data_IF_656885888151
#
_entry.id   IF_656885888151
#
_cell.length_a   1.000
_cell.length_b   1.000
_cell.length_c   1.000
_cell.angle_alpha   90.00
_cell.angle_beta   90.00
_cell.angle_gamma   90.00
#
_symmetry.space_group_name_H-M   'P 1'
#
loop_
_entity.id
_entity.type
_entity.pdbx_description
1 polymer ?
#
# COMPACT_ATOMS: atom_id res chain seq x y z
N UNK A 1 -15.10 -21.49 -0.53
CA UNK A 1 -14.19 -20.73 0.12
C UNK A 1 -12.75 -20.18 -1.03
N UNK A 2 -12.49 -20.95 -1.56
CA UNK A 2 -11.50 -20.63 -2.45
C UNK A 2 -11.78 -19.36 -3.47
N UNK A 3 -12.66 -19.17 -3.74
CA UNK A 3 -12.88 -18.14 -4.48
C UNK A 3 -12.96 -16.64 -3.69
N UNK A 4 -13.00 -16.93 -2.34
CA UNK A 4 -12.70 -15.75 -1.47
C UNK A 4 -10.93 -15.20 -1.58
N UNK A 5 -10.33 -16.29 -1.41
CA UNK A 5 -9.15 -16.36 -1.75
C UNK A 5 -8.49 -15.72 -2.46
N UNK A 6 -8.69 -16.50 -3.65
CA UNK A 6 -8.56 -15.85 -4.86
C UNK A 6 -8.78 -14.41 -5.05
N UNK A 7 -10.24 -13.39 -4.79
CA UNK A 7 -10.56 -12.03 -4.63
C UNK A 7 -9.43 -11.58 -3.46
N UNK A 8 -9.18 -12.33 -2.51
CA UNK A 8 -8.12 -11.18 -1.86
C UNK A 8 -6.73 -11.29 -2.20
N UNK A 9 -6.37 -12.31 -2.85
CA UNK A 9 -5.02 -12.39 -3.35
C UNK A 9 -4.57 -11.37 -4.66
N UNK A 10 -6.19 -11.21 -5.47
CA UNK A 10 -5.98 -10.24 -6.61
C UNK A 10 -5.87 -8.79 -5.90
N UNK A 11 -6.98 -8.58 -4.75
CA UNK A 11 -6.85 -7.34 -3.93
C UNK A 11 -5.79 -6.65 -3.48
N UNK A 12 -4.86 -8.17 -2.82
CA UNK A 12 -3.86 -7.60 -1.97
C UNK A 12 -2.59 -7.06 -3.40
N UNK A 13 -2.70 -7.94 -4.20
CA UNK A 13 -1.65 -7.47 -4.90
C UNK A 13 -1.87 -5.98 -5.63
N UNK A 14 -3.04 -5.97 -6.17
CA UNK A 14 -3.46 -4.94 -6.70
C UNK A 14 -2.96 -3.40 -5.83
N UNK A 15 -3.43 -3.85 -4.21
CA UNK A 15 -2.99 -2.97 -3.03
C UNK A 15 -1.62 -2.71 -3.38
N UNK A 16 -0.83 -3.76 -3.26
CA UNK A 16 0.73 -3.39 -3.41
C UNK A 16 1.55 -2.91 -4.35
N UNK A 17 0.66 -2.95 -5.69
CA UNK A 17 0.92 -1.77 -6.54
C UNK A 17 0.93 -0.82 -5.82
N UNK A 18 0.07 -0.02 -5.54
CA UNK A 18 0.57 1.53 -5.04
C UNK A 18 1.04 1.10 -3.93
N UNK A 19 1.52 1.27 -2.93
CA UNK A 19 2.19 0.66 -2.11
C UNK A 19 3.93 0.85 -2.61
N UNK A 20 4.33 0.00 -3.09
CA UNK A 20 5.86 0.07 -4.29
C UNK A 20 5.75 1.18 -5.17
N UNK A 21 4.95 1.42 -5.92
CA UNK A 21 5.13 2.44 -7.13
C UNK A 21 4.85 3.86 -6.97
N UNK A 22 3.69 4.37 -5.85
CA UNK A 22 3.73 5.79 -5.32
C UNK A 22 4.57 6.06 -5.15
N UNK A 23 5.21 5.88 -3.91
CA UNK A 23 6.37 6.89 -3.27
C UNK A 23 7.65 7.35 -3.94
N UNK A 24 7.89 6.10 -5.23
CA UNK A 24 9.02 6.71 -5.83
C UNK A 24 8.05 7.46 -7.47
N UNK A 25 6.89 6.98 -7.40
CA UNK A 25 6.29 7.64 -8.75
C UNK A 25 6.02 9.63 -8.07
N UNK A 26 6.13 9.50 -6.85
CA UNK A 26 6.25 11.30 -6.40
C UNK A 26 7.67 11.62 -6.41
N UNK A 27 8.44 11.35 -6.60
CA UNK A 27 9.84 11.74 -7.15
C UNK A 27 9.51 12.15 -7.89
N UNK A 28 9.59 11.66 -8.84
CA UNK A 28 9.40 12.10 -10.58
C UNK A 28 8.30 13.05 -10.71
N UNK A 29 6.98 12.57 -10.08
CA UNK A 29 5.89 13.96 -10.08
C UNK A 29 6.72 15.42 -10.07
N UNK A 30 7.05 14.93 -8.68
CA UNK A 30 8.25 16.26 -8.35
C UNK A 30 9.31 17.27 -8.80
N UNK A 31 9.55 16.22 -9.72
CA UNK A 31 10.79 17.03 -11.00
C UNK A 31 10.22 17.51 -11.78
N UNK A 32 8.98 16.99 -12.21
CA UNK A 32 7.98 17.02 -13.59
C UNK A 32 7.64 18.65 -12.71
N UNK A 33 6.76 18.78 -11.79
CA UNK A 33 6.15 19.89 -11.29
C UNK A 33 7.41 20.69 -11.45
N UNK A 34 8.66 20.61 -11.06
CA UNK A 34 9.38 21.66 -10.97
C UNK A 34 9.45 22.26 -12.39
N UNK A 35 9.68 21.27 -13.35
CA UNK A 35 9.76 22.02 -14.86
C UNK A 35 8.88 22.61 -15.18
N UNK A 36 7.47 22.09 -14.93
CA UNK A 36 6.07 22.55 -16.06
C UNK A 36 5.15 23.48 -14.73
N UNK A 37 5.91 23.33 -13.70
CA UNK A 37 4.47 24.28 -12.91
C UNK A 37 3.49 23.76 -13.06
N UNK A 38 2.97 22.51 -13.17
CA UNK A 38 1.80 21.88 -13.86
C UNK A 38 1.41 20.50 -13.11
N UNK A 39 0.05 19.93 -12.51
CA UNK A 39 0.53 18.37 -12.47
C UNK A 39 0.42 17.83 -13.76
N UNK A 40 1.20 17.35 -14.49
CA UNK A 40 1.22 16.98 -15.65
C UNK A 40 0.69 15.45 -15.72
N UNK A 41 0.66 14.21 -16.61
CA UNK A 41 0.04 13.45 -16.88
C UNK A 41 0.59 12.45 -15.64
N UNK A 42 2.25 12.63 -15.66
CA UNK A 42 2.73 11.54 -14.26
C UNK A 42 1.77 11.83 -12.80
N UNK A 43 1.62 12.88 -12.59
CA UNK A 43 0.88 13.32 -11.68
C UNK A 43 -0.47 12.61 -11.61
N UNK A 44 -0.97 12.94 -12.98
CA UNK A 44 -2.47 12.27 -12.91
C UNK A 44 -2.87 10.76 -12.51
N UNK A 45 -1.45 10.03 -13.34
CA UNK A 45 -1.01 8.62 -13.21
C UNK A 45 -1.04 8.41 -11.91
N UNK A 46 -0.07 8.68 -11.60
CA UNK A 46 0.01 8.57 -9.99
C UNK A 46 -1.14 8.96 -8.55
N UNK A 47 -2.44 9.39 -9.09
CA UNK A 47 -2.82 9.91 -7.93
C UNK A 47 -3.93 8.52 -8.29
N UNK A 48 -4.25 8.99 -9.88
CA UNK A 48 -5.55 7.63 -10.19
C UNK A 48 -5.04 5.92 -9.53
N UNK A 49 -3.87 5.80 -9.76
CA UNK A 49 -3.32 4.95 -9.23
C UNK A 49 -3.15 4.76 -7.80
N UNK A 50 -3.02 5.09 -7.08
CA UNK A 50 -3.18 5.43 -5.75
C UNK A 50 -5.03 5.44 -5.36
N UNK A 51 -6.04 6.09 -6.14
CA UNK A 51 -7.14 6.11 -6.03
C UNK A 51 -7.81 4.33 -6.28
N UNK A 52 -7.07 3.89 -7.12
CA UNK A 52 -7.64 2.69 -7.43
C UNK A 52 -7.16 1.38 -6.96
N UNK A 53 -6.04 1.85 -6.26
CA UNK A 53 -5.65 0.90 -5.09
C UNK A 53 -6.23 0.83 -3.83
N UNK A 54 -6.74 2.08 -3.33
CA UNK A 54 -7.68 2.31 -2.26
C UNK A 54 -8.94 1.17 -2.19
N UNK A 55 -9.59 1.13 -3.26
CA UNK A 55 -10.43 0.51 -3.88
C UNK A 55 -9.69 -1.01 -3.17
N UNK A 56 -8.92 -1.56 -3.61
CA UNK A 56 -8.58 -2.96 -3.45
C UNK A 56 -8.07 -3.70 -2.30
N UNK A 57 -7.48 -2.14 -1.72
CA UNK A 57 -7.56 -2.14 -0.60
C UNK A 57 -8.66 -2.54 0.65
N UNK A 58 -9.60 -1.87 0.85
CA UNK A 58 -10.54 -2.31 1.41
C UNK A 58 -11.35 -3.72 0.84
N UNK A 59 -11.32 -3.93 0.21
CA UNK A 59 -12.04 -5.12 -0.69
C UNK A 59 -10.40 -6.22 0.28
N UNK A 60 -9.58 -5.97 0.30
CA UNK A 60 -8.44 -6.83 0.68
C UNK A 60 -8.59 -7.15 2.30
N UNK A 61 -8.68 -6.06 3.32
CA UNK A 61 -9.33 -5.72 4.35
C UNK A 61 -10.12 -6.75 5.01
N UNK A 62 -11.40 -6.45 4.39
CA UNK A 62 -12.92 -6.92 4.34
C UNK A 62 -12.88 -8.38 4.11
N UNK A 63 -12.26 -8.84 2.95
CA UNK A 63 -12.06 -10.84 2.68
C UNK A 63 -10.62 -10.94 3.55
N UNK A 64 -9.92 -10.30 4.33
CA UNK A 64 -9.08 -10.65 5.05
C UNK A 64 -9.57 -11.25 6.36
N UNK A 65 -10.21 -10.11 6.79
CA UNK A 65 -10.74 -10.16 8.39
C UNK A 65 -11.65 -11.83 7.77
N UNK A 66 -12.74 -11.33 6.90
CA UNK A 66 -13.16 -12.33 7.02
C UNK A 66 -12.80 -13.72 6.91
N UNK A 67 -11.99 -14.09 6.17
CA UNK A 67 -10.95 -15.28 6.16
C UNK A 67 -10.26 -15.25 7.42
N UNK A 68 -10.09 -14.89 8.65
CA UNK A 68 -9.34 -14.41 9.57
C UNK A 68 -10.59 -15.26 10.38
N UNK A 69 -11.76 -14.90 10.31
CA UNK A 69 -12.79 -15.23 11.15
C UNK A 69 -13.32 -16.75 10.54
N UNK A 70 -13.70 -17.28 9.67
CA UNK A 70 -13.88 -18.31 9.03
C UNK A 70 -13.50 -19.26 8.90
N UNK A 71 -11.94 -18.79 8.19
CA UNK A 71 -11.13 -20.27 8.01
C UNK A 71 -10.07 -20.27 8.91
N UNK A 72 -9.38 -19.64 9.63
CA UNK A 72 -8.43 -20.27 10.75
C UNK A 72 -8.91 -19.66 12.00
N UNK A 73 -10.32 -18.90 12.62
CA UNK A 73 -10.90 -18.64 13.47
C UNK A 73 -9.70 -17.77 14.55
N UNK A 74 -9.01 -16.44 14.24
CA UNK A 74 -7.92 -15.93 14.34
C UNK A 74 -6.71 -16.85 15.37
N UNK A 75 -6.22 -17.64 14.74
CA UNK A 75 -4.92 -18.35 14.96
C UNK A 75 -4.02 -17.22 15.55
N UNK A 76 -3.31 -17.52 16.62
CA UNK A 76 -2.07 -16.13 16.56
C UNK A 76 -1.16 -15.96 15.23
N UNK A 77 -0.69 -16.48 14.73
CA UNK A 77 -0.14 -16.02 13.68
C UNK A 77 -1.18 -14.82 12.30
N UNK A 78 -2.57 -15.27 12.46
CA UNK A 78 -3.24 -14.73 11.63
C UNK A 78 -3.42 -12.95 12.98
N UNK A 79 -3.24 -13.36 14.18
CA UNK A 79 -3.52 -11.86 14.93
C UNK A 79 -2.39 -11.07 14.29
N UNK A 80 -0.86 -11.62 14.90
CA UNK A 80 0.78 -10.97 14.43
C UNK A 80 0.47 -10.46 13.09
N UNK A 81 -0.06 -11.38 11.55
CA UNK A 81 -0.24 -10.90 10.89
C UNK A 81 -1.47 -9.71 10.42
N UNK A 82 -2.26 -9.41 11.09
CA UNK A 82 -2.81 -8.54 11.55
C UNK A 82 -2.65 -7.31 11.80
N UNK A 83 -1.24 -7.53 12.97
CA UNK A 83 -1.25 -6.19 13.69
C UNK A 83 0.23 -5.58 12.35
N UNK A 84 0.76 -6.29 11.61
CA UNK A 84 1.75 -6.00 10.26
C UNK A 84 0.92 -5.51 9.32
N UNK A 85 -0.45 -6.12 8.84
CA UNK A 85 -1.16 -5.48 7.78
C UNK A 85 -1.52 -3.87 8.17
N UNK A 86 -1.59 -3.66 9.65
CA UNK A 86 -2.19 -2.46 10.76
C UNK A 86 -1.18 -1.57 9.93
N UNK A 87 -0.04 -1.94 10.37
CA UNK A 87 0.89 -0.57 10.22
C UNK A 87 1.37 -0.92 8.73
N UNK A 88 1.56 -1.27 7.75
CA UNK A 88 1.20 -1.71 6.10
C UNK A 88 -0.25 -0.16 6.04
N UNK A 89 -1.02 -0.60 6.25
CA UNK A 89 -2.15 0.31 6.00
C UNK A 89 -1.99 1.93 6.95
N UNK A 90 -1.40 2.28 7.80
CA UNK A 90 -0.76 3.11 8.55
C UNK A 90 0.12 3.78 7.11
N UNK A 91 1.25 3.33 6.46
CA UNK A 91 2.33 3.31 5.64
C UNK A 91 1.21 3.86 4.74
N UNK A 92 0.60 3.15 4.04
CA UNK A 92 -0.12 3.33 2.63
C UNK A 92 -1.00 5.00 2.76
N UNK A 93 -2.06 5.13 3.91
CA UNK A 93 -2.40 6.55 4.89
C UNK A 93 -1.34 7.57 4.75
N UNK A 94 -0.06 7.05 4.88
CA UNK A 94 0.50 8.23 4.81
C UNK A 94 0.75 9.12 3.85
N UNK A 95 1.50 7.48 3.04
CA UNK A 95 0.93 7.96 1.17
C UNK A 95 0.19 8.69 0.78
N UNK A 96 -0.97 8.83 0.96
CA UNK A 96 -2.20 9.11 0.40
C UNK A 96 -2.02 10.31 1.14
N UNK A 97 -1.69 10.74 1.80
CA UNK A 97 -1.43 12.18 2.78
C UNK A 97 -0.26 13.26 1.88
N UNK A 98 0.62 12.51 1.66
CA UNK A 98 1.70 13.15 0.70
C UNK A 98 1.04 13.07 -0.85
N UNK A 99 0.49 12.04 -1.27
CA UNK A 99 -0.29 12.42 -2.38
C UNK A 99 -1.35 13.44 -2.72
N UNK A 100 -2.23 13.71 -2.05
CA UNK A 100 -2.83 15.47 -1.65
C UNK A 100 -2.33 15.92 -1.50
N UNK A 101 -1.11 16.13 -0.73
CA UNK A 101 -0.31 17.37 -1.05
C UNK A 101 0.43 17.86 -2.56
N UNK A 102 1.24 16.78 -2.96
CA UNK A 102 1.50 16.75 -4.45
C UNK A 102 0.68 16.99 -5.41
N UNK A 103 -0.91 17.17 -5.25
CA UNK A 103 -1.92 17.42 -6.04
C UNK A 103 -2.02 19.19 -5.74
N UNK A 104 -1.57 19.72 -4.61
CA UNK A 104 -1.97 21.05 -4.60
C UNK A 104 -0.18 21.60 -4.73
N UNK A 105 0.83 21.09 -5.58
CA UNK A 105 2.00 21.57 -5.77
C UNK A 105 2.95 21.49 -4.73
N UNK A 106 2.54 20.77 -3.40
CA UNK A 106 3.52 21.01 -2.33
C UNK A 106 4.41 19.62 -2.40
N UNK A 107 5.59 19.58 -2.24
CA UNK A 107 6.31 18.60 -1.96
C UNK A 107 7.56 18.66 -0.84
N UNK A 108 7.10 18.20 0.34
CA UNK A 108 8.24 18.62 1.48
C UNK A 108 8.99 17.78 1.55
N UNK A 109 8.91 16.41 1.09
CA UNK A 109 9.61 15.57 1.34
C UNK A 109 11.01 15.70 0.71
N UNK A 110 11.86 14.79 1.03
CA UNK A 110 13.61 14.51 0.25
C UNK A 110 13.36 13.51 -0.83
N UNK A 111 13.96 13.19 -1.78
CA UNK A 111 13.99 11.94 -2.55
C UNK A 111 14.73 10.86 -1.71
N UNK A 112 15.33 10.90 -1.15
CA UNK A 112 16.23 9.86 -0.18
C UNK A 112 14.76 9.87 1.00
N UNK A 113 14.07 10.24 1.69
CA UNK A 113 12.79 10.39 2.44
C UNK A 113 12.23 8.83 1.48
N UNK A 114 11.65 9.41 0.53
CA UNK A 114 10.63 9.18 0.12
C UNK A 114 11.30 7.14 -0.93
N UNK A 115 12.38 7.45 -1.27
CA UNK A 115 13.53 6.14 -1.54
C UNK A 115 13.43 5.02 0.18
N UNK A 116 13.66 5.46 1.26
CA UNK A 116 13.80 4.64 2.87
C UNK A 116 12.19 4.63 2.86
N UNK A 117 11.01 5.31 2.70
CA UNK A 117 10.08 5.08 3.04
C UNK A 117 9.32 3.77 2.21
N UNK A 118 9.41 4.00 0.77
CA UNK A 118 9.20 2.88 -0.11
C UNK A 118 9.92 1.44 0.37
N UNK A 119 11.20 1.58 0.99
CA UNK A 119 11.82 0.52 1.44
C UNK A 119 11.51 -0.11 2.66
N UNK A 120 11.06 0.77 3.12
CA UNK A 120 10.12 0.21 4.24
C UNK A 120 8.79 -0.62 4.49
N UNK A 121 8.40 -0.32 3.28
CA UNK A 121 7.32 -1.25 2.90
C UNK A 121 7.86 -2.27 2.42
N UNK A 122 8.63 -2.39 1.75
CA UNK A 122 9.07 -3.82 1.60
C UNK A 122 9.04 -5.07 2.79
N UNK A 123 9.92 -4.45 3.56
CA UNK A 123 10.03 -5.12 4.47
C UNK A 123 9.07 -5.47 5.43
N UNK A 124 8.26 -4.60 5.79
CA UNK A 124 6.95 -4.97 6.38
C UNK A 124 6.09 -6.25 5.35
N UNK A 125 6.67 -6.18 4.03
CA UNK A 125 5.53 -7.16 2.93
C UNK A 125 6.29 -8.75 3.33
N UNK A 126 7.71 -8.20 3.58
CA UNK A 126 8.75 -9.95 3.62
C UNK A 126 8.34 -10.43 5.04
N UNK A 127 8.25 -9.29 6.34
CA UNK A 127 7.54 -9.95 7.75
C UNK A 127 6.32 -10.27 7.63
N UNK A 128 5.00 -9.80 6.37
CA UNK A 128 3.92 -10.19 6.14
C UNK A 128 3.78 -11.55 5.76
N UNK A 129 4.37 -12.14 4.88
CA UNK A 129 5.05 -12.96 4.10
C UNK A 129 5.64 -14.17 4.80
N UNK A 130 6.52 -13.94 5.46
CA UNK A 130 6.95 -14.79 6.49
C UNK A 130 5.83 -15.68 7.42
N UNK A 131 5.02 -14.88 8.44
CA UNK A 131 4.15 -15.42 8.95
C UNK A 131 3.30 -15.76 8.39
N UNK A 132 2.97 -15.76 6.68
CA UNK A 132 1.70 -16.23 5.99
C UNK A 132 2.20 -17.56 5.74
N UNK A 133 3.13 -17.87 5.62
CA UNK A 133 4.17 -19.08 4.67
C UNK A 133 4.40 -20.08 6.09
N UNK A 134 5.17 -19.78 7.19
CA UNK A 134 5.33 -20.19 8.31
C UNK A 134 4.23 -20.67 8.88
N UNK A 135 3.56 -19.76 9.20
CA UNK A 135 2.40 -19.81 9.99
C UNK A 135 3.06 -20.52 11.46
N UNK A 136 3.69 -18.92 12.23
CA UNK A 136 4.27 -19.39 13.39
C UNK A 136 3.42 -19.28 14.10
N UNK A 137 3.40 -20.11 15.61
CA UNK A 137 2.40 -20.11 16.38
C UNK A 137 0.69 -21.09 16.23
#
# INVERSE_FOLDING_TARGET
>A
MDWIKIIHILCVMGWMTSIFAVPRALIYWKRDFAKTGENGPLGDLTYRLYRFSAGLMVLALITGIYLGAAVWSFAPWVLVKLGLVSLLFVHYMMTGGMVVRARKGTFKESDFYLRMFNEISVLGVIGILWVVVTKPF
#
